data_IF_364610235073
#
_entry.id   IF_364610235073
#
_cell.length_a   1.000
_cell.length_b   1.000
_cell.length_c   1.000
_cell.angle_alpha   90.00
_cell.angle_beta   90.00
_cell.angle_gamma   90.00
#
_symmetry.space_group_name_H-M   'P 1'
#
loop_
_entity.id
_entity.type
_entity.pdbx_description
1 polymer ?
#
# COMPACT_ATOMS: atom_id res chain seq x y z
N UNK A 1 3.28 -8.07 1.34
CA UNK A 1 3.97 -7.15 2.34
C UNK A 1 5.12 -6.17 1.94
N UNK A 2 5.16 -5.27 1.57
CA UNK A 2 6.27 -4.34 1.19
C UNK A 2 7.17 -3.90 2.61
N UNK A 3 8.48 -4.18 2.57
CA UNK A 3 9.24 -4.15 4.12
C UNK A 3 9.54 -2.71 4.02
N UNK A 4 9.33 -1.90 5.60
CA UNK A 4 9.78 -0.41 5.19
C UNK A 4 11.31 -0.27 4.73
N UNK A 5 12.34 -0.99 4.64
CA UNK A 5 13.83 -1.33 4.27
C UNK A 5 13.52 -1.13 2.84
N UNK A 6 12.67 -2.26 2.43
CA UNK A 6 12.43 -2.09 0.42
C UNK A 6 11.87 -0.75 -0.15
N UNK A 7 11.28 -0.05 0.59
CA UNK A 7 10.35 1.47 0.47
C UNK A 7 11.98 2.46 0.37
N UNK A 8 12.66 2.22 1.44
CA UNK A 8 13.95 2.84 1.27
C UNK A 8 14.87 2.64 0.41
N UNK A 9 15.08 1.63 0.56
CA UNK A 9 16.42 1.17 -1.13
C UNK A 9 15.76 1.50 -2.29
N UNK A 10 14.50 1.15 -2.31
CA UNK A 10 13.92 1.74 -3.69
C UNK A 10 13.74 3.43 -3.97
N UNK A 11 13.48 3.79 -2.86
CA UNK A 11 13.58 5.29 -2.45
C UNK A 11 14.97 5.58 -3.64
N UNK A 12 16.26 5.74 -2.42
CA UNK A 12 17.81 6.01 -2.58
C UNK A 12 18.21 5.05 -4.01
N UNK A 13 17.32 4.67 -4.67
CA UNK A 13 17.85 3.83 -6.36
C UNK A 13 17.50 5.13 -7.31
N UNK A 14 15.82 5.47 -6.88
CA UNK A 14 15.71 6.31 -7.77
C UNK A 14 16.18 8.13 -7.64
N UNK A 15 16.20 8.27 -6.34
CA UNK A 15 16.65 9.46 -6.32
C UNK A 15 18.38 9.56 -6.71
N UNK A 16 18.79 8.20 -7.06
CA UNK A 16 20.57 8.20 -7.25
C UNK A 16 21.18 9.06 -6.68
N UNK A 17 21.20 9.06 -4.80
CA UNK A 17 21.50 9.91 -3.92
C UNK A 17 21.88 8.98 -2.93
N UNK A 18 22.73 8.97 -2.16
CA UNK A 18 22.99 8.30 -0.57
C UNK A 18 21.68 8.98 0.18
N UNK A 19 21.15 7.62 0.95
CA UNK A 19 20.38 8.77 1.79
C UNK A 19 20.71 9.06 2.84
N UNK A 20 22.02 9.58 3.33
CA UNK A 20 22.19 10.71 3.82
C UNK A 20 22.66 11.94 3.30
N UNK A 21 22.18 12.08 1.94
CA UNK A 21 22.61 13.63 0.70
C UNK A 21 21.03 13.42 -0.07
N UNK A 22 20.03 12.67 0.35
CA UNK A 22 18.92 13.42 0.15
C UNK A 22 18.46 15.03 0.33
N UNK A 23 17.66 15.54 -0.46
CA UNK A 23 16.92 17.18 -0.10
C UNK A 23 15.60 16.32 0.24
N UNK A 24 14.82 17.55 0.21
CA UNK A 24 13.18 17.84 0.56
C UNK A 24 12.74 17.72 -1.14
N UNK A 25 13.64 18.45 -1.79
CA UNK A 25 13.30 18.52 -3.26
C UNK A 25 13.24 17.05 -4.13
N UNK A 26 14.44 16.04 -3.65
CA UNK A 26 14.09 15.09 -4.27
C UNK A 26 13.02 14.18 -3.49
N UNK A 27 12.64 14.03 -2.42
CA UNK A 27 11.54 13.40 -2.03
C UNK A 27 10.23 14.42 -2.41
N UNK A 28 9.92 15.41 -2.74
CA UNK A 28 8.51 16.10 -3.39
C UNK A 28 8.84 15.34 -5.12
N UNK A 29 10.13 15.29 -6.00
CA UNK A 29 9.71 14.86 -7.20
C UNK A 29 9.54 13.47 -6.86
N UNK A 30 9.86 12.39 -6.03
CA UNK A 30 9.69 11.09 -5.99
C UNK A 30 8.38 10.84 -5.75
N UNK A 31 7.79 11.73 -4.82
CA UNK A 31 6.55 11.81 -4.45
C UNK A 31 5.35 12.01 -5.57
N UNK A 32 5.94 13.22 -6.17
CA UNK A 32 4.85 13.53 -7.43
C UNK A 32 4.55 12.60 -8.11
N UNK A 33 5.43 11.48 -8.90
CA UNK A 33 4.64 10.30 -9.82
C UNK A 33 3.67 9.39 -8.51
N UNK A 34 3.35 9.71 -7.12
CA UNK A 34 2.67 8.26 -6.90
C UNK A 34 1.35 8.33 -6.12
N UNK A 35 0.23 7.86 -6.05
CA UNK A 35 -0.99 7.88 -5.50
C UNK A 35 -0.90 8.20 -4.43
N UNK A 36 -1.97 8.75 -4.08
CA UNK A 36 -2.15 9.52 -2.52
C UNK A 36 -1.48 8.51 -0.97
N UNK A 37 -2.36 6.89 -1.39
CA UNK A 37 -1.65 6.15 -0.33
C UNK A 37 -0.15 5.84 -0.34
N UNK A 38 0.26 6.14 -1.35
CA UNK A 38 1.28 5.26 -1.99
C UNK A 38 2.52 6.57 -1.16
N UNK A 39 1.92 7.55 -1.71
CA UNK A 39 3.11 8.90 -1.18
C UNK A 39 2.67 9.21 0.44
N UNK A 40 1.76 8.45 1.14
CA UNK A 40 1.68 8.49 2.35
C UNK A 40 2.46 7.17 3.27
N UNK A 41 2.39 6.52 2.45
CA UNK A 41 3.26 5.45 3.18
C UNK A 41 4.71 5.24 3.38
N UNK A 42 5.18 6.01 2.23
CA UNK A 42 6.27 6.32 1.85
C UNK A 42 6.90 7.61 2.82
N UNK A 43 6.48 8.62 2.91
CA UNK A 43 6.68 9.91 3.70
C UNK A 43 6.76 9.29 4.89
N UNK A 44 5.91 8.29 5.56
CA UNK A 44 6.07 8.01 6.85
C UNK A 44 7.02 7.27 7.28
N UNK A 45 7.56 6.66 5.69
CA UNK A 45 8.74 5.16 6.30
C UNK A 45 9.93 5.85 5.77
N UNK A 46 10.18 7.03 5.05
CA UNK A 46 11.04 8.44 5.17
C UNK A 46 11.51 8.78 6.12
N UNK A 47 10.56 9.67 6.83
CA UNK A 47 10.18 10.17 8.36
C UNK A 47 10.76 9.42 9.27
N UNK A 48 9.79 8.35 9.50
CA UNK A 48 11.10 7.09 10.99
C UNK A 48 12.12 6.82 10.22
N UNK A 49 12.82 6.63 9.38
CA UNK A 49 14.47 6.57 8.88
C UNK A 49 14.91 7.57 9.35
N UNK A 50 14.77 9.24 8.81
CA UNK A 50 15.93 9.81 9.30
C UNK A 50 15.60 10.31 10.46
N UNK A 51 14.34 10.26 11.41
CA UNK A 51 14.42 10.48 12.41
C UNK A 51 15.24 9.53 13.50
N UNK A 52 15.31 8.00 12.77
CA UNK A 52 16.60 7.23 13.71
C UNK A 52 17.52 7.52 13.18
N UNK A 53 18.01 7.74 11.92
CA UNK A 53 19.14 8.33 11.62
C UNK A 53 20.04 9.13 12.09
N UNK A 54 19.48 10.71 12.53
CA UNK A 54 19.46 11.66 13.24
C UNK A 54 19.81 11.41 14.37
N UNK A 55 19.09 10.06 15.20
CA UNK A 55 19.99 9.84 16.86
C UNK A 55 20.63 9.45 16.32
N UNK A 56 21.39 9.16 15.80
CA UNK A 56 23.03 8.03 15.83
C UNK A 56 23.70 8.75 14.75
N UNK A 57 23.39 10.45 14.64
CA UNK A 57 24.44 10.99 13.78
C UNK A 57 24.83 11.10 12.31
N UNK A 58 23.68 9.88 12.14
CA UNK A 58 24.25 9.54 10.56
C UNK A 58 23.63 10.22 9.58
N UNK A 59 22.45 11.17 9.75
CA UNK A 59 21.97 12.17 9.04
C UNK A 59 21.66 13.36 9.81
N UNK A 60 21.89 14.75 9.27
CA UNK A 60 22.09 15.98 9.56
C UNK A 60 20.52 16.89 9.42
N UNK A 61 19.86 16.56 8.73
CA UNK A 61 18.35 16.89 8.90
C UNK A 61 17.20 15.83 8.62
N UNK A 62 15.88 16.30 8.36
CA UNK A 62 14.82 15.32 8.22
C UNK A 62 14.17 15.87 6.73
N UNK A 63 14.53 15.11 5.40
CA UNK A 63 13.98 15.89 4.05
C UNK A 63 12.67 15.85 4.01
N UNK A 64 11.77 15.41 5.17
CA UNK A 64 10.18 15.48 5.50
C UNK A 64 9.41 16.12 6.26
N UNK A 65 10.33 17.05 6.85
CA UNK A 65 10.12 18.33 7.66
C UNK A 65 9.42 19.44 7.27
N UNK A 66 9.78 19.99 5.81
CA UNK A 66 9.48 21.03 4.87
C UNK A 66 8.28 20.23 3.89
N UNK A 67 8.10 18.95 4.08
CA UNK A 67 7.14 18.12 3.29
C UNK A 67 5.90 18.66 3.84
N UNK A 68 4.93 18.55 3.15
CA UNK A 68 3.40 18.85 4.00
C UNK A 68 2.93 17.72 4.05
N UNK A 69 1.97 16.98 5.48
CA UNK A 69 1.52 15.90 5.32
C UNK A 69 0.60 15.78 4.60
N UNK A 70 0.37 14.55 3.68
CA UNK A 70 -0.65 13.97 2.45
C UNK A 70 -1.84 13.71 4.02
N UNK A 71 -3.02 14.29 3.27
CA UNK A 71 -4.05 14.50 3.63
C UNK A 71 -4.81 12.47 3.51
N UNK A 72 -5.17 12.43 5.11
CA UNK A 72 -6.51 10.90 5.05
C UNK A 72 -7.53 11.56 4.84
N UNK A 73 -7.89 10.51 3.38
CA UNK A 73 -9.22 10.63 3.13
C UNK A 73 -9.81 9.65 4.01
N UNK A 74 -11.36 10.75 4.59
CA UNK A 74 -12.10 10.13 5.28
C UNK A 74 -12.73 8.78 4.96
N UNK A 75 -12.89 7.86 5.72
CA UNK A 75 -13.63 6.48 4.38
C UNK A 75 -14.39 7.10 4.19
N UNK A 76 -14.99 6.87 2.84
CA UNK A 76 -16.52 6.44 2.07
C UNK A 76 -17.04 5.62 2.93
N UNK A 77 -17.81 6.05 3.23
CA UNK A 77 -19.14 5.67 4.22
C UNK A 77 -18.90 3.77 4.08
N UNK A 78 -19.90 3.33 4.73
CA UNK A 78 -20.00 1.54 5.06
C UNK A 78 -20.00 0.80 3.29
N UNK A 79 -18.97 0.22 3.50
CA UNK A 79 -18.36 -0.46 2.07
C UNK A 79 -19.55 -1.41 1.36
N UNK A 80 -20.78 -1.99 2.60
CA UNK A 80 -21.89 -2.84 1.96
C UNK A 80 -22.91 -1.64 3.30
N UNK A 81 -24.04 -1.30 2.40
CA UNK A 81 -25.24 -0.19 3.52
C UNK A 81 -25.74 -1.43 3.97
N UNK A 82 -26.69 -0.96 4.78
CA UNK A 82 -27.33 -2.18 5.94
C UNK A 82 -28.28 -2.95 5.20
N UNK A 83 -29.09 -2.17 4.47
CA UNK A 83 -30.20 -2.80 3.41
C UNK A 83 -29.47 -3.97 2.57
N UNK A 84 -28.54 -3.73 1.96
CA UNK A 84 -27.46 -4.93 1.77
C UNK A 84 -26.96 -6.18 2.13
N UNK A 85 -26.92 -5.70 3.75
CA UNK A 85 -26.52 -6.88 4.73
C UNK A 85 -27.80 -7.64 5.05
N UNK A 86 -28.70 -6.75 5.71
CA UNK A 86 -30.18 -7.51 5.50
C UNK A 86 -31.26 -8.28 4.24
N UNK A 87 -30.96 -7.73 2.99
CA UNK A 87 -31.19 -8.51 2.31
C UNK A 87 -30.39 -10.35 1.90
N UNK A 88 -29.26 -9.85 2.01
CA UNK A 88 -28.02 -11.07 2.08
C UNK A 88 -28.66 -11.83 3.28
N UNK A 89 -29.01 -11.31 4.40
CA UNK A 89 -30.05 -12.17 5.51
C UNK A 89 -30.89 -12.94 5.46
N UNK A 90 -31.65 -12.29 4.61
CA UNK A 90 -33.58 -12.53 4.40
C UNK A 90 -33.14 -13.26 3.10
N UNK A 91 -32.18 -13.34 2.27
CA UNK A 91 -32.47 -14.68 1.07
C UNK A 91 -32.20 -15.56 1.37
N UNK A 92 -32.88 -16.30 0.72
CA UNK A 92 -33.10 -18.23 0.91
C UNK A 92 -31.42 -18.43 0.30
N UNK A 93 -31.35 -19.08 1.56
CA UNK A 93 -29.92 -19.57 1.48
C UNK A 93 -29.85 -21.04 0.48
N UNK A 94 -29.22 -20.61 -1.04
CA UNK A 94 -28.96 -21.73 -1.71
C UNK A 94 -27.88 -22.74 -0.70
N UNK A 95 -28.50 -23.94 -0.75
CA UNK A 95 -27.57 -24.60 0.87
C UNK A 95 -25.83 -24.98 -0.35
N UNK A 96 -25.43 -24.09 -0.82
CA UNK A 96 -23.70 -24.80 -1.06
C UNK A 96 -22.69 -23.62 -0.66
N UNK A 97 -22.64 -23.19 0.01
CA UNK A 97 -21.45 -22.11 1.08
C UNK A 97 -21.38 -22.23 2.10
N UNK A 98 -21.15 -23.57 2.89
CA UNK A 98 -20.72 -23.49 4.26
C UNK A 98 -19.15 -23.29 4.20
N UNK A 99 -19.21 -22.08 4.75
CA UNK A 99 -17.50 -21.51 5.58
C UNK A 99 -17.05 -22.58 6.73
N UNK A 100 -16.53 -23.32 6.36
CA UNK A 100 -16.08 -24.19 7.98
C UNK A 100 -14.98 -23.48 7.80
N UNK A 101 -14.30 -23.34 8.77
CA UNK A 101 -13.00 -22.42 9.26
C UNK A 101 -12.11 -24.08 9.30
N UNK A 102 -11.40 -24.94 8.51
CA UNK A 102 -10.89 -25.96 8.79
C UNK A 102 -9.30 -25.37 8.08
N UNK A 103 -8.62 -25.47 9.88
CA UNK A 103 -7.55 -24.88 10.37
C UNK A 103 -6.49 -26.35 9.34
N UNK A 104 -5.43 -25.44 8.64
CA UNK A 104 -4.57 -26.27 8.64
C UNK A 104 -4.44 -27.41 7.62
N UNK A 105 -3.32 -27.49 6.40
CA UNK A 105 -2.63 -28.17 6.08
C UNK A 105 -2.77 -28.63 4.38
N UNK A 106 -1.73 -28.37 3.52
CA UNK A 106 -1.13 -29.16 2.19
C UNK A 106 -1.91 -28.54 1.00
N UNK A 107 -0.67 -28.41 0.12
CA UNK A 107 -0.95 -27.61 -1.37
C UNK A 107 -0.92 -29.18 -1.95
N UNK A 108 -1.86 -28.58 -3.19
CA UNK A 108 -1.15 -29.02 -4.21
C UNK A 108 -2.29 -28.39 -5.37
N UNK A 109 -1.69 -28.18 -6.81
CA UNK A 109 -2.10 -26.91 -7.66
C UNK A 109 -3.13 -28.00 -8.52
N UNK A 110 -3.71 -27.10 -9.30
CA UNK A 110 -4.96 -27.53 -10.11
C UNK A 110 -4.95 -26.58 -10.98
N UNK A 111 -4.65 -27.13 -12.73
CA UNK A 111 -4.82 -26.44 -13.45
C UNK A 111 -6.18 -26.13 -14.55
N UNK A 112 -6.32 -25.13 -15.12
CA UNK A 112 -7.25 -24.19 -15.86
C UNK A 112 -7.14 -23.19 -16.22
N UNK A 113 -6.03 -22.90 -17.19
CA UNK A 113 -5.78 -21.90 -17.70
C UNK A 113 -6.94 -21.79 -18.52
N UNK A 114 -8.14 -20.88 -18.52
CA UNK A 114 -9.00 -20.95 -19.99
C UNK A 114 -9.91 -19.31 -19.69
N UNK A 115 -9.23 -18.22 -19.80
CA UNK A 115 -8.96 -17.88 -21.30
C UNK A 115 -10.68 -16.36 -20.87
N UNK A 116 -10.19 -14.86 -20.76
CA UNK A 116 -10.41 -14.62 -21.00
C UNK A 116 -10.02 -13.65 -22.70
N UNK A 117 -10.92 -13.66 -23.50
CA UNK A 117 -10.80 -13.08 -24.40
C UNK A 117 -11.34 -11.44 -24.73
N UNK A 118 -10.03 -10.63 -24.21
CA UNK A 118 -10.74 -9.10 -24.45
C UNK A 118 -11.08 -8.98 -26.04
N UNK A 119 -12.25 -9.08 -26.62
CA UNK A 119 -12.20 -8.09 -27.89
C UNK A 119 -12.10 -6.83 -27.64
N UNK A 120 -11.08 -6.32 -28.36
CA UNK A 120 -10.42 -5.04 -28.65
C UNK A 120 -10.59 -4.69 -30.40
N UNK A 121 -11.52 -4.25 -31.30
CA UNK A 121 -11.37 -3.68 -32.27
C UNK A 121 -12.61 -2.36 -32.83
N UNK A 122 -12.09 -1.82 -34.13
CA UNK A 122 -10.70 -0.97 -34.16
C UNK A 122 -10.98 0.57 -33.95
#
# INVERSE_FOLDING_TARGET
MRTRWYQIVRFSKIVNKSITDVTEDDLIFYLAGMGTEGRRGVRSCVKVFYQWGMKRGLARCNPTDEVPTVPVALPSGRICPEENIEQGLASPRDTAASITWRGGSRRQPDTRRTACACHCRP
#
